data_IF_613299252814
#
_entry.id   IF_613299252814
#
_cell.length_a   1.000
_cell.length_b   1.000
_cell.length_c   1.000
_cell.angle_alpha   90.00
_cell.angle_beta   90.00
_cell.angle_gamma   90.00
#
_symmetry.space_group_name_H-M   'P 1'
#
loop_
_entity.id
_entity.type
_entity.pdbx_description
1 polymer ?
#
# COMPACT_ATOMS: atom_id res chain seq x y z
N UNK A 1 23.97 -11.95 20.66
CA UNK A 1 23.10 -10.65 20.08
C UNK A 1 22.55 -9.98 20.91
N UNK A 2 22.80 -8.35 21.12
CA UNK A 2 21.80 -7.96 21.87
C UNK A 2 20.78 -7.11 21.52
N UNK A 3 19.04 -7.45 21.82
CA UNK A 3 18.12 -6.41 21.18
C UNK A 3 18.32 -5.22 21.15
N UNK A 4 19.59 -4.29 20.89
CA UNK A 4 19.68 -2.94 20.43
C UNK A 4 19.91 -2.80 19.42
N UNK A 5 19.71 -2.89 17.92
CA UNK A 5 20.55 -2.54 16.98
C UNK A 5 19.46 -2.29 15.78
N UNK A 6 18.21 -2.11 16.39
CA UNK A 6 16.87 -1.46 15.38
C UNK A 6 16.28 -0.06 15.83
N UNK A 7 17.24 0.76 16.59
CA UNK A 7 16.79 1.99 16.98
C UNK A 7 16.34 3.28 15.99
N UNK A 8 16.74 2.91 14.45
CA UNK A 8 16.96 3.22 12.97
C UNK A 8 15.87 2.94 12.22
N UNK A 9 15.17 1.46 12.61
CA UNK A 9 14.05 1.16 11.68
C UNK A 9 12.74 1.67 11.44
N UNK A 10 12.74 2.27 10.03
CA UNK A 10 10.83 3.02 9.76
C UNK A 10 10.47 2.03 8.66
N UNK A 11 9.09 2.04 8.91
CA UNK A 11 7.77 1.18 8.30
C UNK A 11 6.97 2.15 7.78
N UNK A 12 6.84 1.44 6.06
CA UNK A 12 5.84 2.24 5.17
C UNK A 12 5.36 1.00 4.35
N UNK A 13 4.54 1.40 3.68
CA UNK A 13 3.67 1.13 2.52
C UNK A 13 4.14 1.77 1.25
N UNK A 14 4.50 0.99 0.09
CA UNK A 14 5.25 1.10 -0.91
C UNK A 14 4.86 0.05 -2.17
N UNK A 15 4.37 0.78 -3.40
CA UNK A 15 4.32 0.09 -4.49
C UNK A 15 5.74 -0.36 -5.01
N UNK A 16 5.67 -1.80 -5.64
CA UNK A 16 7.25 -2.65 -6.33
C UNK A 16 6.40 -3.38 -7.41
N UNK A 17 7.40 -2.49 -8.78
CA UNK A 17 7.09 -3.80 -9.86
C UNK A 17 7.94 -4.41 -10.03
N UNK A 18 7.32 -5.76 -9.68
CA UNK A 18 8.48 -7.02 -10.29
C UNK A 18 8.25 -7.60 -11.46
N UNK A 19 7.56 -6.96 -12.10
CA UNK A 19 7.51 -7.03 -13.93
C UNK A 19 8.68 -6.38 -14.73
N UNK A 20 8.07 -6.28 -16.18
CA UNK A 20 9.03 -5.68 -17.29
C UNK A 20 8.87 -4.33 -17.24
N UNK A 21 8.84 -3.56 -18.32
CA UNK A 21 9.24 -2.27 -18.26
C UNK A 21 7.69 -2.60 -19.09
N UNK A 22 7.55 -3.62 -20.09
CA UNK A 22 6.65 -3.88 -21.29
C UNK A 22 5.29 -4.90 -20.52
N UNK A 23 5.17 -4.63 -19.34
CA UNK A 23 4.71 -5.32 -19.03
C UNK A 23 4.32 -5.66 -16.88
N UNK A 24 4.16 -4.43 -16.24
CA UNK A 24 4.41 -3.82 -15.03
C UNK A 24 3.39 -5.22 -14.57
N UNK A 25 4.05 -5.29 -13.03
CA UNK A 25 3.31 -6.37 -12.02
C UNK A 25 3.58 -5.64 -11.01
N UNK A 26 2.84 -4.40 -10.20
CA UNK A 26 2.26 -4.07 -9.32
C UNK A 26 1.87 -4.17 -8.30
N UNK A 27 2.46 -4.06 -7.03
CA UNK A 27 2.23 -4.66 -5.66
C UNK A 27 2.59 -4.02 -4.71
N UNK A 28 1.57 -4.09 -4.01
CA UNK A 28 1.99 -2.79 -2.47
C UNK A 28 2.61 -3.73 -1.29
N UNK A 29 3.66 -3.80 -0.71
CA UNK A 29 4.36 -4.13 0.10
C UNK A 29 4.19 -3.52 1.31
N UNK A 30 4.24 -4.03 2.43
CA UNK A 30 4.92 -3.02 3.68
C UNK A 30 6.41 -3.21 3.25
N UNK A 31 6.71 -2.36 3.81
CA UNK A 31 8.65 -2.21 3.97
C UNK A 31 9.35 -1.91 5.07
N UNK A 32 10.40 -2.21 5.57
CA UNK A 32 11.29 -1.78 6.97
C UNK A 32 12.64 -1.51 6.24
N UNK A 33 12.49 -0.34 6.53
CA UNK A 33 14.06 0.66 6.20
C UNK A 33 15.05 1.09 7.04
N UNK A 34 15.87 0.90 6.93
CA UNK A 34 16.75 1.07 8.14
C UNK A 34 17.38 2.84 7.80
N UNK A 35 16.90 3.62 8.57
CA UNK A 35 16.85 5.45 8.38
C UNK A 35 18.51 5.90 8.30
N UNK A 36 19.85 5.46 9.03
CA UNK A 36 20.62 5.91 8.39
C UNK A 36 21.87 5.66 7.15
N UNK A 37 21.14 4.25 6.71
CA UNK A 37 21.91 3.43 5.79
C UNK A 37 20.67 4.12 3.99
N UNK A 38 19.30 4.03 4.81
CA UNK A 38 18.58 4.21 3.85
C UNK A 38 18.38 3.08 2.77
N UNK A 39 18.30 1.76 3.45
CA UNK A 39 18.10 0.52 3.06
C UNK A 39 16.77 -0.15 3.30
N UNK A 40 16.70 -0.76 2.49
CA UNK A 40 15.29 -2.04 2.35
C UNK A 40 16.18 -2.75 3.49
N UNK A 41 15.47 -3.44 4.66
CA UNK A 41 15.96 -4.61 5.57
C UNK A 41 14.97 -5.67 5.51
N UNK A 42 13.64 -5.31 5.19
CA UNK A 42 12.75 -6.52 5.31
C UNK A 42 11.23 -5.82 4.43
N UNK A 43 10.74 -6.38 3.81
CA UNK A 43 9.03 -6.57 3.21
C UNK A 43 8.41 -7.84 2.94
N UNK A 44 7.29 -7.26 3.30
CA UNK A 44 6.21 -8.78 3.55
C UNK A 44 6.32 -9.32 2.01
N UNK A 45 5.86 -11.07 2.62
CA UNK A 45 6.04 -11.64 1.25
C UNK A 45 4.48 -11.98 0.55
N UNK A 46 3.80 -11.92 1.25
CA UNK A 46 2.11 -11.79 0.52
C UNK A 46 1.53 -10.17 0.95
N UNK A 47 1.92 -9.77 -0.39
CA UNK A 47 1.80 -8.13 -1.04
C UNK A 47 0.25 -8.00 -1.65
N UNK A 48 0.08 -7.00 -1.28
CA UNK A 48 -1.57 -6.74 -1.56
C UNK A 48 -1.62 -6.14 -3.63
N UNK A 49 -1.88 -7.16 -4.00
CA UNK A 49 -1.90 -7.23 -5.68
C UNK A 49 -2.36 -5.98 -6.22
N UNK A 50 -2.16 -5.73 -7.14
CA UNK A 50 -2.91 -4.33 -7.88
C UNK A 50 -3.47 -4.70 -9.21
N UNK A 51 -3.47 -6.02 -9.43
CA UNK A 51 -3.69 -6.61 -10.56
C UNK A 51 -5.20 -6.08 -11.26
N UNK A 52 -6.05 -5.26 -10.80
CA UNK A 52 -7.38 -4.47 -10.67
C UNK A 52 -7.25 -3.61 -11.61
N UNK A 53 -5.70 -2.53 -11.56
CA UNK A 53 -5.38 -1.37 -12.17
C UNK A 53 -5.30 -2.12 -13.62
N UNK A 54 -5.38 -1.45 -14.65
CA UNK A 54 -4.69 -1.58 -16.24
C UNK A 54 -4.40 -1.10 -16.49
N UNK A 55 -3.23 0.08 -15.25
CA UNK A 55 -2.19 0.92 -16.21
C UNK A 55 -1.71 1.72 -14.45
N UNK A 56 -0.66 2.50 -14.86
CA UNK A 56 0.43 2.75 -13.68
C UNK A 56 -0.66 4.55 -13.05
N UNK A 57 -1.55 5.03 -14.09
CA UNK A 57 -2.51 6.26 -14.10
C UNK A 57 -3.59 5.98 -12.99
N UNK A 58 -3.81 5.00 -13.51
CA UNK A 58 -5.48 4.32 -12.88
C UNK A 58 -5.12 4.15 -11.53
N UNK A 59 -4.10 3.73 -10.95
CA UNK A 59 -3.54 3.36 -9.83
C UNK A 59 -3.71 4.84 -8.90
N UNK A 60 -2.57 5.69 -9.79
CA UNK A 60 -2.58 6.69 -9.09
C UNK A 60 -4.02 7.72 -8.98
N UNK A 61 -4.52 7.73 -9.80
CA UNK A 61 -6.21 8.26 -9.36
C UNK A 61 -7.24 8.02 -8.12
N UNK A 62 -7.18 6.30 -8.17
CA UNK A 62 -7.33 5.44 -6.99
C UNK A 62 -6.75 5.81 -5.92
N UNK A 63 -5.34 6.32 -5.20
CA UNK A 63 -4.63 6.73 -4.37
C UNK A 63 -4.84 7.45 -3.70
N UNK A 64 -5.08 8.94 -4.73
CA UNK A 64 -5.68 10.08 -4.66
C UNK A 64 -6.80 10.28 -4.38
N UNK A 65 -7.86 9.30 -4.60
CA UNK A 65 -9.43 9.87 -3.85
C UNK A 65 -9.08 8.79 -2.46
N UNK A 66 -8.29 7.76 -2.16
CA UNK A 66 -8.38 7.32 -1.18
C UNK A 66 -7.34 8.17 -0.60
N UNK A 67 -6.28 9.00 -0.59
CA UNK A 67 -5.73 10.18 0.38
C UNK A 67 -6.75 11.20 0.57
N UNK A 68 -7.43 11.15 -0.50
CA UNK A 68 -8.49 12.72 -0.50
C UNK A 68 -9.47 12.03 0.97
N UNK A 69 -9.88 10.79 0.46
CA UNK A 69 -11.45 10.60 1.79
C UNK A 69 -10.42 10.75 3.12
N UNK A 70 -9.36 10.33 3.32
CA UNK A 70 -8.67 10.05 4.43
C UNK A 70 -8.14 11.46 5.48
N UNK A 71 -8.01 12.23 4.23
CA UNK A 71 -8.07 13.76 4.87
C UNK A 71 -9.40 14.79 5.25
N UNK A 72 -10.13 13.65 4.70
CA UNK A 72 -11.91 14.38 4.70
C UNK A 72 -12.14 13.86 5.86
N UNK A 73 -11.30 13.02 6.26
CA UNK A 73 -12.27 11.96 8.05
C UNK A 73 -13.52 11.15 7.13
N UNK A 74 -13.49 10.53 5.85
CA UNK A 74 -14.51 9.72 5.46
C UNK A 74 -13.51 8.25 5.43
N UNK A 75 -13.83 8.03 6.80
CA UNK A 75 -13.35 6.23 6.92
C UNK A 75 -14.78 5.80 7.31
N UNK A 76 -14.61 4.42 6.73
CA UNK A 76 -16.30 3.97 6.63
C UNK A 76 -16.00 2.40 7.02
N UNK A 77 -16.68 2.33 8.26
CA UNK A 77 -16.88 1.10 8.90
C UNK A 77 -17.41 -0.12 8.40
N UNK A 78 -17.21 -1.93 8.35
CA UNK A 78 -17.65 -2.44 7.23
C UNK A 78 -19.22 -2.63 7.29
N UNK A 79 -19.83 -2.68 8.51
CA UNK A 79 -21.22 -2.05 8.44
C UNK A 79 -21.91 -0.87 7.30
N UNK A 80 -21.14 0.33 7.40
CA UNK A 80 -21.73 1.18 6.64
C UNK A 80 -21.08 0.39 5.15
N UNK A 81 -20.36 0.12 4.62
CA UNK A 81 -19.66 -0.18 3.39
C UNK A 81 -21.24 -1.23 2.93
N UNK A 82 -21.53 -2.25 3.79
CA UNK A 82 -22.56 -3.43 3.61
C UNK A 82 -23.40 -3.14 3.27
N UNK A 83 -24.11 -1.86 4.20
CA UNK A 83 -25.29 -1.26 4.04
C UNK A 83 -25.39 -0.36 2.62
N UNK A 84 -24.53 0.07 2.19
CA UNK A 84 -24.75 0.76 1.14
C UNK A 84 -24.69 -0.32 -0.23
N UNK A 85 -24.00 -1.28 -0.06
CA UNK A 85 -24.34 -2.42 -1.20
C UNK A 85 -25.32 -2.59 -0.81
N UNK A 86 -26.30 -3.00 0.02
CA UNK A 86 -27.75 -3.88 -0.02
C UNK A 86 -28.86 -2.74 -0.08
N UNK A 87 -28.31 -1.43 -0.23
CA UNK A 87 -29.32 -0.61 -0.50
C UNK A 87 -29.47 0.29 -2.31
N UNK A 88 -28.53 -0.73 -2.99
CA UNK A 88 -28.53 -0.73 -4.19
C UNK A 88 -29.12 -1.70 -4.82
N UNK A 89 -29.91 -2.83 -4.15
CA UNK A 89 -30.23 -4.73 -4.93
C UNK A 89 -31.43 -4.18 -4.29
#
# INVERSE_FOLDING_TARGET
MGISDFEDVKWCYQVVDHGTKEQPDCSVHEMYFDVATKRVVAHTENPITLEHYESQEELIEVLEMILTDLKRGRVMTVSEVERDIFKTG
#
